data_IF_634379526217
#
_entry.id   IF_634379526217
#
_cell.length_a   1.000
_cell.length_b   1.000
_cell.length_c   1.000
_cell.angle_alpha   90.00
_cell.angle_beta   90.00
_cell.angle_gamma   90.00
#
_symmetry.space_group_name_H-M   'P 1'
#
loop_
_entity.id
_entity.type
_entity.pdbx_description
1 polymer ?
#
# COMPACT_ATOMS: atom_id res chain seq x y z
N UNK A 1 -39.98 6.27 12.03
CA UNK A 1 -38.74 5.22 12.55
C UNK A 1 -37.14 5.94 11.61
N UNK A 2 -37.68 6.00 10.10
CA UNK A 2 -36.45 6.27 9.73
C UNK A 2 -35.57 7.87 9.35
N UNK A 3 -36.13 8.90 10.23
CA UNK A 3 -35.71 9.89 10.78
C UNK A 3 -34.29 10.08 12.27
N UNK A 4 -34.87 9.28 12.82
CA UNK A 4 -33.80 9.06 13.85
C UNK A 4 -33.00 8.39 13.71
N UNK A 5 -32.43 7.43 12.95
CA UNK A 5 -31.99 5.91 12.36
C UNK A 5 -30.85 7.08 11.32
N UNK A 6 -31.18 7.68 10.38
CA UNK A 6 -30.47 9.11 9.94
C UNK A 6 -29.68 9.81 10.79
N UNK A 7 -29.67 10.74 11.48
CA UNK A 7 -29.70 11.46 12.77
C UNK A 7 -28.62 10.68 13.19
N UNK A 8 -28.73 9.63 13.65
CA UNK A 8 -27.86 8.55 14.43
C UNK A 8 -26.59 8.26 13.38
N UNK A 9 -26.85 7.85 12.37
CA UNK A 9 -25.32 7.93 11.42
C UNK A 9 -24.84 8.93 10.57
N UNK A 10 -25.44 10.31 10.99
CA UNK A 10 -24.82 11.61 10.98
C UNK A 10 -24.16 11.63 11.77
N UNK A 11 -24.43 11.25 12.94
CA UNK A 11 -23.76 11.35 14.33
C UNK A 11 -22.15 10.57 14.27
N UNK A 12 -22.51 9.29 13.68
CA UNK A 12 -21.52 8.60 14.12
C UNK A 12 -20.64 9.12 12.88
N UNK A 13 -20.72 9.23 11.79
CA UNK A 13 -20.14 9.59 10.61
C UNK A 13 -18.94 11.16 10.89
N UNK A 14 -19.80 11.91 11.71
CA UNK A 14 -19.49 13.00 11.82
C UNK A 14 -18.01 12.71 13.08
N UNK A 15 -18.26 11.70 14.03
CA UNK A 15 -17.15 11.45 14.43
C UNK A 15 -15.67 11.36 14.60
N UNK A 16 -16.02 10.27 13.31
CA UNK A 16 -14.49 10.28 12.40
C UNK A 16 -14.27 11.49 10.62
N UNK A 17 -15.50 12.00 10.41
CA UNK A 17 -15.08 12.84 9.62
C UNK A 17 -14.57 14.76 9.68
N UNK A 18 -15.57 15.08 10.79
CA UNK A 18 -15.43 16.12 10.67
C UNK A 18 -13.91 17.12 12.22
N UNK A 19 -13.36 17.68 11.22
CA UNK A 19 -12.03 18.28 11.61
C UNK A 19 -12.44 19.11 12.63
N UNK A 20 -11.93 19.33 13.84
CA UNK A 20 -12.31 20.27 14.97
C UNK A 20 -10.97 20.97 15.75
N UNK A 21 -11.29 21.48 16.43
CA UNK A 21 -10.18 21.41 17.94
C UNK A 21 -9.52 20.81 18.22
N UNK A 22 -9.43 19.51 18.26
CA UNK A 22 -8.61 18.55 18.72
C UNK A 22 -9.24 17.10 17.68
N UNK A 23 -9.62 17.48 16.89
CA UNK A 23 -9.47 16.44 15.40
C UNK A 23 -9.30 16.94 14.60
N UNK A 24 -8.39 15.80 13.22
CA UNK A 24 -7.97 15.73 12.31
C UNK A 24 -9.09 15.90 11.33
N UNK A 25 -9.82 15.12 10.95
CA UNK A 25 -11.06 14.87 10.65
C UNK A 25 -11.10 13.66 9.42
N UNK A 26 -11.53 14.21 8.41
CA UNK A 26 -11.27 13.04 7.18
C UNK A 26 -10.76 12.99 6.63
N UNK A 27 -9.36 13.87 6.33
CA UNK A 27 -8.23 13.88 5.36
C UNK A 27 -6.68 13.87 6.25
N UNK A 28 -6.18 12.90 5.52
CA UNK A 28 -4.69 12.31 6.36
C UNK A 28 -3.85 12.28 5.31
N UNK A 29 -2.13 13.03 5.76
CA UNK A 29 -1.25 12.70 4.92
C UNK A 29 -0.77 11.19 4.93
N UNK A 30 -0.55 10.66 4.10
CA UNK A 30 -0.06 8.79 4.02
C UNK A 30 0.78 8.86 2.78
N UNK A 31 1.55 7.88 3.01
CA UNK A 31 2.58 7.14 2.44
C UNK A 31 2.14 6.63 0.89
N UNK A 32 2.19 6.28 -0.30
CA UNK A 32 1.44 5.57 -1.00
C UNK A 32 2.64 5.06 -1.89
N UNK A 33 2.38 3.90 -2.55
CA UNK A 33 3.02 3.54 -3.88
C UNK A 33 1.79 4.31 -4.86
N UNK A 34 3.54 4.36 -6.24
CA UNK A 34 3.05 4.98 -7.40
C UNK A 34 3.19 4.38 -8.22
N UNK A 35 2.60 4.22 -9.42
CA UNK A 35 3.23 2.94 -10.79
C UNK A 35 3.86 4.56 -11.38
N UNK A 36 5.09 4.09 -12.70
CA UNK A 36 5.52 5.22 -13.18
C UNK A 36 6.05 4.56 -14.38
N UNK A 37 6.00 5.42 -15.35
CA UNK A 37 6.41 4.49 -16.84
C UNK A 37 7.86 3.84 -16.94
N UNK A 38 8.38 4.82 -16.33
CA UNK A 38 10.23 4.11 -16.23
C UNK A 38 10.86 4.92 -15.29
N UNK A 39 12.47 4.68 -15.20
CA UNK A 39 13.42 4.83 -14.27
C UNK A 39 13.51 6.35 -13.91
N UNK A 40 13.22 7.19 -14.87
CA UNK A 40 13.24 8.79 -14.63
C UNK A 40 12.16 9.42 -13.84
N UNK A 41 11.04 7.83 -13.10
CA UNK A 41 9.97 8.71 -12.16
C UNK A 41 9.12 10.34 -12.27
N UNK A 42 9.22 10.42 -13.56
CA UNK A 42 8.65 11.74 -14.24
C UNK A 42 7.31 11.47 -14.67
N UNK A 43 6.71 10.86 -15.15
CA UNK A 43 5.35 10.38 -15.42
C UNK A 43 4.85 9.23 -15.05
N UNK A 44 3.40 9.32 -14.23
CA UNK A 44 2.89 8.65 -13.28
C UNK A 44 1.71 7.81 -13.95
N UNK A 45 1.65 6.51 -14.21
CA UNK A 45 0.54 5.60 -14.64
C UNK A 45 -0.53 6.20 -13.19
N UNK A 46 -1.82 6.47 -14.13
CA UNK A 46 -3.13 6.32 -13.72
C UNK A 46 -3.24 5.03 -13.36
N UNK A 47 -3.45 4.66 -12.08
CA UNK A 47 -4.57 3.61 -11.41
C UNK A 47 -5.60 3.79 -11.24
N UNK A 48 -6.92 2.66 -11.72
CA UNK A 48 -8.29 2.83 -11.63
C UNK A 48 -8.88 3.46 -10.37
N UNK A 49 -9.30 4.21 -10.32
CA UNK A 49 -10.45 4.91 -9.15
C UNK A 49 -10.67 4.03 -8.01
N UNK A 50 -11.39 2.95 -8.29
CA UNK A 50 -11.53 2.13 -7.21
C UNK A 50 -10.70 1.76 -6.40
N UNK A 51 -9.34 1.45 -6.92
CA UNK A 51 -8.41 1.35 -5.95
C UNK A 51 -7.54 2.04 -4.69
N UNK A 52 -8.19 3.38 -4.62
CA UNK A 52 -7.83 4.36 -3.79
C UNK A 52 -6.70 4.66 -3.98
N UNK A 53 -6.22 3.98 -1.87
CA UNK A 53 -5.38 4.79 -1.48
C UNK A 53 -4.13 3.72 -2.31
N UNK A 54 -4.58 2.17 -2.40
CA UNK A 54 -3.56 0.92 -2.33
C UNK A 54 -2.41 1.18 -3.61
N UNK A 55 -1.46 0.79 -3.29
CA UNK A 55 -0.44 0.68 -4.30
C UNK A 55 -0.99 0.32 -5.87
N UNK A 56 0.00 0.04 -7.12
CA UNK A 56 -0.31 -0.24 -8.46
C UNK A 56 -0.68 -1.87 -8.44
N UNK A 57 -1.52 -2.52 -8.98
CA UNK A 57 -1.59 -3.99 -9.18
C UNK A 57 0.02 -4.34 -9.76
N UNK A 58 0.15 -5.16 -8.78
CA UNK A 58 1.46 -6.17 -9.39
C UNK A 58 0.78 -7.42 -9.79
N UNK A 59 1.38 -8.02 -11.53
CA UNK A 59 0.83 -9.19 -11.59
C UNK A 59 1.93 -9.76 -12.83
N UNK A 60 1.93 -11.30 -12.42
CA UNK A 60 2.28 -11.86 -13.09
C UNK A 60 2.08 -13.19 -13.20
N UNK A 61 2.63 -14.36 -14.05
CA UNK A 61 2.49 -15.78 -14.31
C UNK A 61 3.65 -16.84 -13.49
N UNK A 62 3.46 -17.96 -13.56
CA UNK A 62 4.22 -18.73 -13.45
C UNK A 62 5.07 -19.27 -14.47
N UNK A 63 6.79 -19.05 -13.65
CA UNK A 63 7.63 -18.27 -14.53
C UNK A 63 8.34 -17.11 -14.63
N UNK A 64 7.50 -16.49 -14.23
CA UNK A 64 7.71 -14.83 -14.49
C UNK A 64 8.81 -14.55 -13.80
N UNK A 65 9.64 -13.28 -13.76
CA UNK A 65 9.96 -12.34 -13.07
C UNK A 65 9.76 -11.38 -12.79
N UNK A 66 9.27 -11.01 -11.63
CA UNK A 66 9.16 -9.09 -11.73
C UNK A 66 10.83 -8.82 -11.09
N UNK A 67 10.56 -7.17 -11.73
CA UNK A 67 11.62 -6.46 -11.28
C UNK A 67 11.10 -5.15 -10.94
N UNK A 68 10.92 -4.74 -9.74
CA UNK A 68 10.97 -4.02 -8.97
C UNK A 68 11.59 -2.70 -8.67
N UNK A 69 11.55 -1.45 -10.22
CA UNK A 69 12.32 -0.41 -9.25
C UNK A 69 11.92 0.63 -8.32
N UNK A 70 12.31 0.80 -6.95
CA UNK A 70 11.88 1.44 -6.15
C UNK A 70 12.53 2.72 -5.58
N UNK A 71 12.16 3.73 -5.57
CA UNK A 71 12.77 4.47 -5.43
C UNK A 71 11.50 5.71 -4.40
N UNK A 72 12.69 5.78 -3.48
CA UNK A 72 11.63 6.35 -2.14
C UNK A 72 11.47 8.25 -2.39
N UNK A 73 10.55 8.14 -2.19
CA UNK A 73 10.49 10.13 -2.19
C UNK A 73 9.72 10.57 -1.13
N UNK A 74 9.70 9.95 0.33
CA UNK A 74 8.85 10.04 1.41
C UNK A 74 10.06 10.58 1.98
N UNK A 75 9.64 10.90 3.78
CA UNK A 75 10.74 11.70 4.36
C UNK A 75 11.24 10.89 5.42
N UNK A 76 11.04 9.38 5.13
CA UNK A 76 11.53 8.18 6.14
C UNK A 76 11.90 7.28 5.15
N UNK A 77 13.01 6.19 5.71
CA UNK A 77 13.15 4.81 5.16
C UNK A 77 12.20 4.47 4.76
N UNK A 78 11.45 3.55 3.61
CA UNK A 78 10.18 2.41 4.11
C UNK A 78 11.23 1.01 2.91
N UNK A 79 10.02 0.11 2.42
CA UNK A 79 10.76 -0.97 1.54
C UNK A 79 9.72 -1.36 0.54
N UNK A 80 9.92 -2.72 0.01
CA UNK A 80 8.33 -2.81 -0.32
C UNK A 80 8.81 -4.44 0.14
N UNK A 81 8.26 -5.27 0.52
CA UNK A 81 7.62 -6.45 0.74
C UNK A 81 6.83 -7.60 0.49
N UNK A 82 7.01 -8.43 -0.61
CA UNK A 82 5.56 -9.43 -1.14
C UNK A 82 5.14 -10.13 -0.10
N UNK A 83 4.48 -10.70 -0.62
CA UNK A 83 3.70 -11.93 -0.10
C UNK A 83 2.95 -12.89 -1.53
N UNK A 84 3.36 -14.59 -1.33
CA UNK A 84 3.00 -14.90 -2.45
C UNK A 84 4.05 -15.24 -3.71
N UNK A 85 5.35 -14.82 -3.56
CA UNK A 85 6.07 -15.03 -4.34
C UNK A 85 7.41 -15.50 -3.85
N UNK A 86 8.58 -15.92 -4.69
CA UNK A 86 9.85 -16.58 -4.16
C UNK A 86 10.44 -14.72 -4.57
N UNK A 87 12.16 -14.87 -3.39
CA UNK A 87 12.65 -13.63 -3.14
C UNK A 87 14.00 -14.50 -2.46
N UNK A 88 14.93 -13.80 -3.05
CA UNK A 88 16.50 -13.61 -2.56
C UNK A 88 16.80 -12.39 -1.10
N UNK A 89 17.54 -13.18 -0.40
CA UNK A 89 17.65 -12.01 0.59
C UNK A 89 18.08 -10.94 0.25
N UNK A 90 18.21 -9.92 -0.88
CA UNK A 90 18.42 -8.83 -1.63
C UNK A 90 17.67 -8.21 -1.59
N UNK A 91 16.14 -9.06 -1.76
CA UNK A 91 14.90 -8.67 -2.34
C UNK A 91 13.45 -8.74 -1.40
N UNK A 92 13.84 -9.40 -0.32
CA UNK A 92 13.35 -9.48 0.81
C UNK A 92 12.19 -8.10 1.13
N UNK A 93 13.41 -7.41 1.61
CA UNK A 93 12.82 -5.68 2.13
C UNK A 93 11.75 -5.64 3.73
N UNK A 94 12.77 -6.83 4.34
CA UNK A 94 12.00 -6.81 5.81
C UNK A 94 13.18 -6.99 6.59
N UNK A 95 13.47 -5.54 7.80
CA UNK A 95 13.84 -5.51 8.51
C UNK A 95 13.93 -6.35 9.77
N UNK A 96 14.67 -7.26 10.07
CA UNK A 96 15.40 -8.41 11.24
C UNK A 96 16.45 -8.95 11.14
N UNK A 97 16.65 -9.67 12.42
CA UNK A 97 17.78 -10.14 12.84
C UNK A 97 18.24 -11.78 12.33
N UNK A 98 18.18 -11.45 11.24
CA UNK A 98 18.21 -12.61 10.44
C UNK A 98 20.02 -13.04 9.81
N UNK A 99 20.89 -12.95 10.13
CA UNK A 99 22.15 -13.01 10.04
C UNK A 99 22.96 -12.58 8.65
N UNK A 100 22.04 -11.82 7.52
CA UNK A 100 22.42 -10.88 6.46
C UNK A 100 23.12 -9.81 6.48
N UNK A 101 23.59 -9.34 6.07
CA UNK A 101 24.85 -8.41 5.66
C UNK A 101 25.30 -7.57 4.51
N UNK A 102 25.62 -6.05 4.65
CA UNK A 102 26.42 -5.43 3.28
C UNK A 102 25.60 -5.47 2.35
N UNK A 103 25.60 -6.10 1.42
CA UNK A 103 24.11 -5.38 0.36
C UNK A 103 23.05 -6.13 0.57
N UNK A 104 23.12 -7.07 0.86
CA UNK A 104 22.06 -8.48 1.81
C UNK A 104 21.11 -7.44 2.43
N UNK A 105 21.31 -6.34 2.98
CA UNK A 105 20.64 -5.36 3.99
C UNK A 105 20.32 -4.10 3.00
N UNK A 106 20.74 -3.29 2.20
CA UNK A 106 20.18 -2.56 1.65
C UNK A 106 18.88 -2.49 0.54
N UNK A 107 18.24 -3.73 0.85
CA UNK A 107 16.47 -3.59 0.06
C UNK A 107 15.48 -3.82 1.99
N UNK A 108 16.43 -4.22 2.84
CA UNK A 108 15.31 -3.62 4.43
C UNK A 108 15.27 -2.38 4.60
N UNK A 109 15.96 -1.11 4.07
CA UNK A 109 15.56 -0.24 4.70
C UNK A 109 15.94 1.27 2.98
N UNK A 110 14.90 1.31 2.35
CA UNK A 110 15.64 2.64 1.61
C UNK A 110 15.15 3.47 1.96
N UNK A 111 16.25 4.78 2.48
CA UNK A 111 16.32 5.95 2.70
C UNK A 111 15.48 7.14 1.69
N UNK A 112 15.25 8.00 2.24
CA UNK A 112 14.28 9.07 1.34
C UNK A 112 15.60 9.39 0.37
N UNK A 113 15.09 9.34 -0.97
CA UNK A 113 15.83 9.90 -1.53
C UNK A 113 16.53 8.38 -2.54
N UNK A 114 16.71 7.22 -1.07
CA UNK A 114 17.07 6.19 -2.00
C UNK A 114 16.31 5.63 -3.18
N UNK A 115 17.20 4.52 -3.61
CA UNK A 115 16.29 3.42 -4.45
C UNK A 115 17.08 1.79 -4.45
N UNK A 116 16.08 0.88 -4.58
CA UNK A 116 16.41 -0.47 -4.77
C UNK A 116 15.73 -1.09 -5.79
N UNK A 117 16.43 -2.17 -6.32
CA UNK A 117 15.71 -2.86 -7.46
C UNK A 117 15.48 -4.11 -7.03
N UNK A 118 14.41 -4.77 -6.43
CA UNK A 118 13.75 -5.78 -5.99
C UNK A 118 13.60 -7.58 -6.95
N UNK A 119 13.88 -8.48 -7.03
CA UNK A 119 13.98 -9.22 -7.89
C UNK A 119 12.98 -10.55 -7.61
N UNK A 120 11.73 -10.23 -7.39
CA UNK A 120 10.58 -12.09 -7.27
C UNK A 120 10.19 -12.36 -8.63
N UNK A 121 10.57 -13.93 -7.93
CA UNK A 121 9.84 -15.00 -8.94
C UNK A 121 8.82 -15.72 -8.83
N UNK A 122 8.16 -16.08 -9.72
CA UNK A 122 7.11 -17.24 -9.47
C UNK A 122 7.12 -18.53 -9.68
N UNK A 123 8.56 -19.27 -8.93
CA UNK A 123 8.77 -20.96 -9.45
C UNK A 123 7.11 -21.60 -9.39
N UNK A 124 7.30 -22.69 -10.00
CA UNK A 124 6.36 -24.21 -9.92
C UNK A 124 5.71 -24.07 -8.84
N UNK A 125 6.79 -24.04 -7.56
CA UNK A 125 6.42 -24.36 -6.19
C UNK A 125 5.46 -23.43 -5.41
N UNK A 126 5.58 -22.17 -6.06
CA UNK A 126 4.66 -20.78 -5.42
C UNK A 126 3.40 -20.63 -6.75
N UNK A 127 3.41 -21.71 -7.39
CA UNK A 127 2.47 -21.01 -8.57
C UNK A 127 1.23 -21.35 -7.95
N UNK A 128 -0.44 -21.03 -8.23
CA UNK A 128 -1.70 -21.35 -8.13
C UNK A 128 -1.82 -23.23 -8.66
N UNK A 129 -2.34 -23.80 -7.92
CA UNK A 129 -2.46 -25.21 -7.91
C UNK A 129 -3.69 -25.76 -8.93
N UNK A 130 -3.45 -26.53 -9.71
CA UNK A 130 -4.57 -27.44 -10.93
C UNK A 130 -6.33 -26.74 -9.78
N UNK A 131 -6.17 -27.13 -8.67
CA UNK A 131 -7.68 -26.72 -7.87
C UNK A 131 -7.81 -25.21 -7.15
N UNK A 132 -6.46 -24.69 -7.48
CA UNK A 132 -7.02 -23.22 -7.30
C UNK A 132 -7.10 -22.10 -8.43
N UNK A 133 -7.95 -21.19 -8.24
CA UNK A 133 -8.71 -20.31 -9.44
C UNK A 133 -7.34 -19.94 -10.37
N UNK A 134 -7.89 -19.44 -11.61
CA UNK A 134 -6.20 -18.99 -12.42
C UNK A 134 -5.59 -18.00 -12.18
N UNK A 135 -6.21 -17.03 -10.88
CA UNK A 135 -4.89 -16.30 -10.22
C UNK A 135 -5.15 -16.49 -9.12
N UNK A 136 -4.76 -16.13 -8.00
CA UNK A 136 -4.43 -15.67 -6.33
C UNK A 136 -4.52 -14.75 -6.15
N UNK A 137 -4.42 -14.09 -5.06
CA UNK A 137 -4.15 -12.64 -4.20
C UNK A 137 -3.57 -12.99 -3.15
N UNK A 138 -2.41 -11.68 -3.04
CA UNK A 138 -1.81 -11.83 -2.54
C UNK A 138 -1.64 -9.71 -2.34
N UNK A 139 -0.55 -9.35 -0.90
CA UNK A 139 -0.70 -7.89 -0.75
C UNK A 139 0.82 -8.11 -1.11
N UNK A 140 1.58 -6.89 -1.41
CA UNK A 140 2.56 -6.45 -0.59
C UNK A 140 2.53 -4.83 0.16
N UNK A 141 3.67 -4.48 0.67
CA UNK A 141 3.47 -3.73 1.98
C UNK A 141 5.33 -2.99 1.87
N UNK A 142 5.02 -1.92 2.86
CA UNK A 142 6.75 -1.82 3.19
C UNK A 142 7.01 -2.64 4.69
N UNK A 143 7.86 -2.72 5.12
CA UNK A 143 8.33 -3.86 6.47
C UNK A 143 9.30 -3.35 7.21
N UNK A 144 9.56 -1.79 7.15
CA UNK A 144 10.66 -1.21 7.95
C UNK A 144 9.64 -1.69 9.66
N UNK A 145 8.61 -0.95 9.67
CA UNK A 145 7.76 -1.21 11.16
C UNK A 145 6.00 -1.44 10.13
N UNK A 146 6.04 -2.81 10.19
CA UNK A 146 5.37 -3.38 9.32
C UNK A 146 3.79 -2.51 9.44
N UNK A 147 3.40 -3.05 11.02
CA UNK A 147 2.27 -2.39 11.51
C UNK A 147 1.68 -0.39 11.19
N UNK A 148 2.98 0.32 11.06
CA UNK A 148 3.23 1.64 10.84
C UNK A 148 3.21 2.06 9.75
N UNK A 149 4.03 1.20 8.70
CA UNK A 149 3.96 1.10 7.59
C UNK A 149 2.93 1.27 6.56
N UNK A 150 2.14 0.13 6.73
CA UNK A 150 0.85 -0.13 6.40
C UNK A 150 -0.60 1.03 6.94
N UNK A 151 -0.28 1.46 8.36
CA UNK A 151 -1.28 2.40 8.53
C UNK A 151 -0.99 3.49 7.71
N UNK A 152 0.52 4.11 7.48
CA UNK A 152 0.22 5.21 6.90
C UNK A 152 0.27 5.37 5.75
N UNK A 153 -0.24 4.20 5.16
CA UNK A 153 -0.88 3.78 3.64
C UNK A 153 0.04 2.88 2.53
N UNK A 154 0.79 2.03 3.05
CA UNK A 154 1.91 1.47 2.21
C UNK A 154 1.76 0.19 1.60
N UNK A 155 0.53 -0.56 1.08
CA UNK A 155 0.28 -1.37 0.77
C UNK A 155 -0.51 -1.58 -0.54
N UNK A 156 -0.40 -2.79 -1.19
CA UNK A 156 -0.85 -2.84 -2.43
C UNK A 156 -0.99 -4.16 -3.11
N UNK A 157 -2.22 -4.48 -3.69
CA UNK A 157 -2.97 -5.52 -4.75
C UNK A 157 -1.27 -6.83 -5.23
N UNK A 158 -1.06 -7.65 -4.64
CA UNK A 158 -0.39 -8.56 -6.40
C UNK A 158 -1.13 -9.77 -6.40
N UNK A 159 -1.29 -10.23 -7.79
CA UNK A 159 -1.86 -11.35 -7.89
C UNK A 159 -0.92 -12.37 -8.46
N UNK A 160 -0.35 -13.55 -8.54
CA UNK A 160 0.00 -14.56 -9.29
C UNK A 160 -0.83 -15.89 -9.99
N UNK A 161 -0.89 -15.62 -11.13
CA UNK A 161 -1.68 -16.10 -12.14
C UNK A 161 -1.20 -17.59 -13.02
N UNK A 162 -1.98 -18.58 -12.80
CA UNK A 162 -1.60 -20.04 -13.73
C UNK A 162 -1.06 -19.17 -15.60
N UNK A 163 0.12 -19.93 -15.86
CA UNK A 163 0.42 -19.54 -17.49
C UNK A 163 -0.74 -19.61 -18.73
N UNK A 164 -0.21 -18.38 -19.51
CA UNK A 164 -1.15 -18.24 -20.31
C UNK A 164 -2.58 -17.75 -19.85
N UNK A 165 -3.18 -16.91 -18.22
CA UNK A 165 -4.11 -16.47 -17.89
C UNK A 165 -4.04 -14.82 -18.36
N UNK A 166 -2.66 -14.40 -18.85
CA UNK A 166 -2.02 -12.77 -18.65
C UNK A 166 -2.78 -12.71 -20.01
N UNK A 167 -2.68 -11.37 -20.94
CA UNK A 167 -2.58 -11.12 -22.10
C UNK A 167 -1.06 -10.73 -22.26
N UNK A 168 -0.97 -10.40 -23.71
CA UNK A 168 0.10 -9.12 -23.90
C UNK A 168 0.48 -8.27 -24.22
N UNK A 169 -0.78 -7.21 -23.74
CA UNK A 169 -0.41 -5.97 -23.59
C UNK A 169 0.08 -5.86 -22.17
N UNK A 170 0.40 -3.89 -22.75
CA UNK A 170 0.58 -3.58 -21.27
C UNK A 170 0.19 -2.19 -21.14
N UNK A 171 -0.20 -2.40 -19.89
CA UNK A 171 -0.11 -3.37 -18.61
C UNK A 171 -1.38 -4.87 -19.38
N UNK A 172 -0.73 -6.14 -18.64
CA UNK A 172 -1.38 -6.94 -18.70
C UNK A 172 -2.82 -6.91 -18.08
N UNK A 173 -3.61 -8.10 -19.05
CA UNK A 173 -4.82 -8.34 -18.57
C UNK A 173 -5.20 -9.72 -18.29
N UNK A 174 -5.97 -9.91 -17.68
CA UNK A 174 -6.83 -10.94 -17.70
C UNK A 174 -7.22 -11.95 -18.82
N UNK A 175 -6.82 -12.59 -19.59
CA UNK A 175 -8.38 -12.79 -20.73
C UNK A 175 -9.47 -13.87 -20.11
N UNK A 176 -9.44 -14.64 -18.34
CA UNK A 176 -10.44 -15.43 -18.20
C UNK A 176 -11.78 -14.26 -17.51
N UNK A 177 -12.01 -13.03 -17.38
CA UNK A 177 -12.40 -12.10 -16.76
C UNK A 177 -12.93 -11.00 -17.55
N UNK A 178 -13.87 -10.20 -17.36
CA UNK A 178 -14.13 -8.89 -17.94
C UNK A 178 -13.48 -7.67 -17.41
N UNK A 179 -13.53 -8.24 -16.00
CA UNK A 179 -12.89 -7.08 -14.90
C UNK A 179 -12.58 -7.75 -13.46
N UNK A 180 -11.25 -7.14 -13.22
CA UNK A 180 -10.70 -7.16 -11.92
C UNK A 180 -10.99 -6.42 -10.72
N UNK A 181 -11.09 -6.38 -9.64
CA UNK A 181 -11.69 -5.30 -8.64
C UNK A 181 -10.63 -6.08 -7.38
N UNK A 182 -10.22 -5.27 -7.14
CA UNK A 182 -9.37 -5.59 -5.55
C UNK A 182 -9.61 -5.08 -4.43
N UNK A 183 -10.33 -5.05 -3.39
CA UNK A 183 -11.16 -4.20 -1.80
C UNK A 183 -9.85 -5.06 -0.72
N UNK A 184 -9.61 -4.09 -0.07
CA UNK A 184 -8.82 -3.83 1.20
C UNK A 184 -9.62 -3.26 2.20
N UNK A 185 -10.43 -4.73 2.56
CA UNK A 185 -11.03 -4.20 4.18
C UNK A 185 -10.31 -4.12 5.62
N UNK A 186 -10.47 -3.09 5.87
CA UNK A 186 -9.78 -2.74 7.11
C UNK A 186 -10.11 -1.77 7.90
N UNK A 187 -9.68 -1.66 9.23
CA UNK A 187 -9.50 -0.25 9.75
C UNK A 187 -8.05 0.64 9.94
N UNK A 188 -8.29 1.57 8.79
CA UNK A 188 -7.30 2.30 8.84
C UNK A 188 -6.80 3.16 10.21
N UNK A 189 -6.07 2.75 11.22
CA UNK A 189 -5.86 3.18 12.22
C UNK A 189 -4.40 4.63 12.42
N UNK A 190 -5.17 5.17 11.88
CA UNK A 190 -4.39 7.03 11.70
C UNK A 190 -3.40 7.05 13.07
N UNK A 191 -3.68 6.39 14.37
CA UNK A 191 -3.20 6.80 15.11
C UNK A 191 -1.68 5.79 15.16
N UNK A 192 -1.13 5.24 14.41
CA UNK A 192 0.32 4.39 14.07
C UNK A 192 0.26 4.69 13.18
N UNK A 193 0.14 5.67 11.92
CA UNK A 193 0.24 6.68 11.08
C UNK A 193 1.88 7.10 11.74
N UNK A 194 3.12 7.60 10.57
CA UNK A 194 3.83 7.93 11.38
C UNK A 194 4.10 9.38 10.61
N UNK A 195 2.77 9.87 10.48
CA UNK A 195 2.40 11.40 9.78
C UNK A 195 1.24 11.66 10.71
N UNK A 196 0.71 10.83 11.65
CA UNK A 196 -0.11 11.39 13.23
C UNK A 196 0.66 13.15 13.23
N UNK A 197 1.79 13.28 13.88
CA UNK A 197 1.71 14.83 14.08
C UNK A 197 1.91 15.66 13.08
N UNK A 198 2.19 15.25 11.76
CA UNK A 198 2.04 16.68 10.72
C UNK A 198 0.54 16.47 10.49
N UNK A 199 -0.31 15.76 10.60
CA UNK A 199 -1.93 15.17 10.32
C UNK A 199 -2.44 16.56 11.59
N UNK A 200 -2.25 16.49 12.90
CA UNK A 200 -2.49 17.00 13.93
C UNK A 200 -2.07 18.63 13.67
N UNK A 201 -0.96 18.28 13.49
CA UNK A 201 -0.36 20.16 12.91
C UNK A 201 -0.93 21.01 11.91
N UNK A 202 -1.09 20.05 11.11
CA UNK A 202 -2.14 20.43 9.54
C UNK A 202 -3.36 20.64 9.61
N UNK A 203 -3.92 19.62 10.16
CA UNK A 203 -5.70 19.62 10.30
C UNK A 203 -6.48 20.46 11.83
N UNK A 204 -5.88 20.37 12.55
CA UNK A 204 -6.12 20.67 14.14
C UNK A 204 -6.05 21.73 14.08
N UNK A 205 -7.51 22.81 14.60
CA UNK A 205 -7.49 24.13 14.71
C UNK A 205 -6.95 24.62 15.79
N UNK A 206 -6.60 23.68 16.63
CA UNK A 206 -5.65 24.21 18.19
C UNK A 206 -4.93 23.01 18.68
N UNK A 207 -3.67 21.93 17.96
CA UNK A 207 -2.58 21.55 17.67
C UNK A 207 -1.37 20.87 19.04
N UNK A 208 -2.27 22.21 19.89
CA UNK A 208 -1.45 21.96 21.14
C UNK A 208 -2.68 21.44 22.62
N UNK A 209 -3.80 21.14 22.36
CA UNK A 209 -5.35 20.63 23.17
C UNK A 209 -5.68 19.33 22.83
N UNK A 210 -4.79 18.90 22.06
CA UNK A 210 -4.62 17.31 21.20
C UNK A 210 -3.71 16.38 22.39
N UNK A 211 -5.09 15.58 23.33
CA UNK A 211 -4.54 14.61 23.76
C UNK A 211 -3.90 13.43 23.43
N UNK A 212 -2.82 12.76 22.72
CA UNK A 212 -3.28 11.05 22.25
C UNK A 212 -3.45 10.05 22.98
N UNK A 213 -3.74 10.24 23.90
CA UNK A 213 -4.25 8.80 24.65
C UNK A 213 -5.10 9.25 24.99
N UNK A 214 -6.44 10.32 24.42
CA UNK A 214 -7.59 10.48 24.90
C UNK A 214 -8.51 9.67 23.72
N UNK A 215 -9.09 8.15 24.49
CA UNK A 215 -9.63 7.29 23.83
C UNK A 215 -10.55 8.09 22.60
N UNK A 216 -11.58 8.95 23.09
CA UNK A 216 -12.62 9.21 21.89
C UNK A 216 -11.06 10.14 20.92
N UNK A 217 -10.07 10.40 20.87
CA UNK A 217 -9.20 11.16 19.49
C UNK A 217 -8.86 9.72 18.47
N UNK A 218 -8.68 8.55 19.62
CA UNK A 218 -7.99 7.73 18.93
C UNK A 218 -9.28 6.88 18.37
N UNK A 219 -10.16 6.71 18.39
CA UNK A 219 -11.20 6.11 17.83
C UNK A 219 -12.03 6.93 16.99
N UNK A 220 -11.39 8.81 16.93
CA UNK A 220 -11.80 9.59 15.52
C UNK A 220 -10.89 8.90 14.68
N UNK A 221 -9.74 8.58 14.65
CA UNK A 221 -8.91 8.58 13.71
C UNK A 221 -8.90 7.11 13.09
N UNK A 222 -10.01 6.20 13.86
CA UNK A 222 -9.24 4.84 13.10
C UNK A 222 -10.80 5.03 11.84
N UNK A 223 -10.47 4.82 10.61
CA UNK A 223 -11.23 4.65 9.62
C UNK A 223 -11.10 3.39 9.18
N UNK A 224 -12.92 3.41 9.01
CA UNK A 224 -13.49 1.52 8.93
C UNK A 224 -13.88 2.27 7.37
N UNK A 225 -12.89 1.69 6.32
CA UNK A 225 -13.67 1.37 5.41
C UNK A 225 -12.64 1.83 4.44
N UNK A 226 -13.03 1.67 2.97
CA UNK A 226 -12.02 1.45 1.42
C UNK A 226 -12.29 3.44 1.60
N UNK A 227 -10.99 3.90 2.37
CA UNK A 227 -10.86 5.69 2.38
C UNK A 227 -10.84 5.83 0.58
N UNK A 228 -11.80 6.18 0.24
CA UNK A 228 -11.79 7.27 -1.40
C UNK A 228 -10.55 8.27 -0.92
N UNK A 229 -9.26 7.95 -1.81
CA UNK A 229 -7.53 8.85 -1.45
C UNK A 229 -8.37 9.96 -2.31
N UNK A 230 -8.30 11.10 -1.45
CA UNK A 230 -8.45 12.15 -1.69
C UNK A 230 -7.59 12.96 -1.19
N UNK A 231 -6.22 12.95 -0.18
CA UNK A 231 -5.38 13.57 0.83
C UNK A 231 -4.25 14.02 0.13
N UNK A 232 -3.40 14.62 0.66
CA UNK A 232 -2.04 15.00 0.27
C UNK A 232 -1.39 13.97 0.45
N UNK A 233 -0.38 13.40 -0.76
CA UNK A 233 -0.37 11.75 -0.59
C UNK A 233 1.48 12.43 -0.83
N UNK A 234 2.30 11.91 -0.26
CA UNK A 234 4.03 11.54 0.33
C UNK A 234 4.00 10.40 -0.67
N UNK A 235 5.05 10.49 -1.82
CA UNK A 235 5.27 9.49 -2.76
C UNK A 235 6.52 8.50 -2.24
N UNK A 236 6.23 6.92 -2.51
CA UNK A 236 7.02 5.77 -3.11
C UNK A 236 6.41 5.52 -4.21
N UNK A 237 7.72 5.56 -5.17
CA UNK A 237 7.12 5.15 -6.46
C UNK A 237 8.06 3.67 -6.66
N UNK A 238 7.47 2.91 -7.40
CA UNK A 238 7.50 2.23 -7.87
C UNK A 238 7.43 1.92 -9.47
N UNK A 239 8.74 1.35 -10.54
CA UNK A 239 8.37 0.88 -11.67
C UNK A 239 8.50 -0.86 -11.89
N UNK A 240 7.32 -1.04 -12.15
CA UNK A 240 7.71 -2.36 -12.70
C UNK A 240 7.52 -2.90 -14.16
N UNK A 241 8.80 -3.88 -14.04
CA UNK A 241 9.15 -4.68 -15.46
C UNK A 241 8.69 -5.79 -15.13
N UNK A 242 7.96 -6.74 -16.20
CA UNK A 242 7.91 -8.03 -16.05
C UNK A 242 8.39 -8.79 -16.80
N UNK A 243 9.29 -9.73 -17.22
CA UNK A 243 9.44 -10.51 -18.03
C UNK A 243 8.91 -11.96 -17.92
N UNK A 244 9.28 -12.70 -19.33
CA UNK A 244 8.93 -13.90 -19.46
C UNK A 244 10.34 -14.41 -19.77
N UNK A 245 11.25 -15.41 -19.10
CA UNK A 245 12.37 -16.50 -19.35
C UNK A 245 11.80 -17.02 -20.30
#
# INVERSE_FOLDING_TARGET
KSCNSFLYFLRVASSFLKSGKNRIGSSYKKAVYKEYSDGTYTEEIAKPAWLGFLGPLLQAEVGDVILIHLKNFASRPYTIHPHGVFYEKDSEGSLYPDGSSGYLKADDSVPPGGSHVYNWSIPEGHAPTEADPACLTWIYHSHVDAPRDIATGLIGPLITCKRGTLDGNSPPQRKDVDHNFFLLFSVIDENLSWHLDDNIATYCSDPASVDKEDGAFQDSNRMHGQLRGSSCIVTMKALMESFHL
#
